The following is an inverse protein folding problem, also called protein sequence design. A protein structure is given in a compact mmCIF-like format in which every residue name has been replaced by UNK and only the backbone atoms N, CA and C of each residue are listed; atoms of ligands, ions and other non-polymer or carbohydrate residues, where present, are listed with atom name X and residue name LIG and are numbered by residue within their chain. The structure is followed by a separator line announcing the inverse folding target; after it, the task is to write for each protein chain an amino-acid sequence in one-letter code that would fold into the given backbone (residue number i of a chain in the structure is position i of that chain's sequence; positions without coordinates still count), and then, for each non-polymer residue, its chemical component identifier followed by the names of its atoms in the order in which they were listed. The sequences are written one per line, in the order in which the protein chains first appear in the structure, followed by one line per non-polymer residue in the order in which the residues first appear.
data_IF_880506498980
#
_entry.id   IF_880506498980
#
_cell.length_a   1.000
_cell.length_b   1.000
_cell.length_c   1.000
_cell.angle_alpha   90.00
_cell.angle_beta   90.00
_cell.angle_gamma   90.00
#
_symmetry.space_group_name_H-M   'P 1'
#
loop_
_entity.id
_entity.type
_entity.pdbx_description
1 polymer ?
#
# COMPACT_ATOMS: atom_id res chain seq x y z
N UNK A 1 15.28 24.22 -3.91
CA UNK A 1 15.87 23.01 -3.90
C UNK A 1 16.17 22.64 -1.88
N UNK A 2 16.89 24.05 -1.10
CA UNK A 2 16.65 23.73 0.65
C UNK A 2 14.94 23.31 1.00
N UNK A 3 14.16 24.15 0.93
CA UNK A 3 13.19 23.56 1.22
C UNK A 3 12.96 21.41 0.92
N UNK A 4 12.54 21.82 -0.77
CA UNK A 4 12.65 20.29 -1.06
C UNK A 4 13.67 18.97 -0.32
N UNK A 5 14.90 19.04 0.00
CA UNK A 5 15.44 18.44 0.90
C UNK A 5 15.38 18.78 2.20
N UNK A 6 14.91 19.56 3.38
CA UNK A 6 13.97 19.37 4.17
C UNK A 6 12.88 18.70 4.25
N UNK A 7 11.90 18.91 3.30
CA UNK A 7 10.94 17.47 2.97
C UNK A 7 11.49 16.31 2.97
N UNK A 8 12.29 15.80 2.86
CA UNK A 8 13.12 14.30 3.32
C UNK A 8 13.50 14.14 4.83
N UNK A 9 14.93 15.36 5.12
CA UNK A 9 15.59 14.95 6.11
C UNK A 9 14.88 15.04 7.17
N UNK A 10 13.70 15.89 7.27
CA UNK A 10 13.00 16.24 8.54
C UNK A 10 12.16 14.73 9.14
N UNK A 11 11.48 14.59 8.09
CA UNK A 11 10.87 12.93 8.54
C UNK A 11 11.92 11.96 8.52
N UNK A 12 12.84 11.48 7.60
CA UNK A 12 13.78 10.69 7.90
C UNK A 12 14.19 10.60 9.42
N UNK A 13 14.98 11.92 10.17
CA UNK A 13 15.34 11.98 11.26
C UNK A 13 14.57 11.72 12.35
N UNK A 14 13.21 11.98 12.09
CA UNK A 14 12.29 11.92 13.38
C UNK A 14 12.24 10.24 13.13
N UNK A 15 11.96 9.63 12.36
CA UNK A 15 11.65 8.13 12.69
C UNK A 15 13.25 7.49 12.33
N UNK A 16 14.71 7.70 11.90
CA UNK A 16 15.67 7.18 12.87
C UNK A 16 15.85 7.96 14.16
N UNK A 17 15.58 9.10 14.92
CA UNK A 17 15.01 9.39 15.99
C UNK A 17 14.10 8.13 16.84
N UNK A 18 13.24 7.82 16.33
CA UNK A 18 11.92 6.75 17.26
C UNK A 18 12.57 5.61 16.73
N UNK A 19 13.67 4.88 15.45
CA UNK A 19 13.75 3.84 15.92
C UNK A 19 15.06 3.15 16.52
N UNK A 20 16.37 4.57 17.08
CA UNK A 20 17.48 4.21 17.26
C UNK A 20 17.63 4.96 18.56
N UNK A 21 16.52 5.78 19.19
CA UNK A 21 17.00 6.60 20.40
C UNK A 21 15.32 6.00 21.05
N UNK A 22 14.63 4.81 20.94
CA UNK A 22 13.67 4.12 21.81
C UNK A 22 14.10 2.53 21.75
N UNK A 23 13.37 2.08 23.09
CA UNK A 23 13.97 0.69 23.49
C UNK A 23 13.24 -0.14 21.97
N UNK A 24 12.07 0.58 20.87
CA UNK A 24 11.82 -0.20 19.61
C UNK A 24 13.27 -0.82 18.90
N UNK A 25 14.77 -0.33 18.94
CA UNK A 25 15.67 -1.23 18.66
C UNK A 25 15.75 -2.34 19.11
N UNK A 26 15.94 -2.57 20.53
CA UNK A 26 16.02 -3.66 21.06
C UNK A 26 14.97 -4.76 20.73
N UNK A 27 13.70 -4.40 20.44
CA UNK A 27 12.61 -5.53 20.33
C UNK A 27 12.69 -5.97 18.34
N UNK A 28 13.61 -4.81 17.46
CA UNK A 28 13.74 -5.38 16.47
C UNK A 28 14.74 -6.02 16.03
N UNK A 29 15.72 -6.62 16.75
CA UNK A 29 16.99 -7.34 16.32
C UNK A 29 17.61 -6.86 15.40
N UNK A 30 18.52 -7.80 14.75
CA UNK A 30 19.61 -7.62 13.65
C UNK A 30 19.16 -7.25 12.30
N UNK A 31 18.02 -6.78 12.27
CA UNK A 31 16.86 -6.35 10.99
C UNK A 31 17.05 -4.81 10.97
N UNK A 32 17.82 -3.69 11.91
CA UNK A 32 17.76 -2.25 11.86
C UNK A 32 18.18 -1.68 10.58
N UNK A 33 19.04 -1.96 10.22
CA UNK A 33 19.63 -1.86 8.96
C UNK A 33 18.92 -1.69 7.58
N UNK A 34 18.62 -3.18 7.94
CA UNK A 34 17.68 -3.13 6.58
C UNK A 34 16.49 -1.98 6.26
N UNK A 35 15.80 -2.38 7.77
CA UNK A 35 15.00 -1.21 8.30
C UNK A 35 14.71 -0.26 7.53
N UNK A 36 15.88 0.87 8.35
CA UNK A 36 16.77 2.05 7.78
C UNK A 36 16.73 1.96 6.37
N UNK A 37 17.28 1.08 5.40
CA UNK A 37 17.80 1.33 4.35
C UNK A 37 16.21 1.53 3.55
N UNK A 38 14.91 0.36 3.42
CA UNK A 38 13.91 0.30 2.73
C UNK A 38 13.01 1.84 3.69
N UNK A 39 13.10 1.87 4.81
CA UNK A 39 12.72 3.26 5.47
C UNK A 39 13.14 4.66 4.60
N UNK A 40 14.28 4.60 3.74
CA UNK A 40 15.20 5.64 3.25
C UNK A 40 14.82 5.53 1.81
N UNK A 41 14.72 4.29 1.06
CA UNK A 41 14.23 4.06 0.01
C UNK A 41 12.66 4.55 -0.31
N UNK A 42 11.79 4.81 0.45
CA UNK A 42 10.28 4.52 0.22
C UNK A 42 10.40 6.09 1.01
N UNK A 43 10.91 7.23 1.82
CA UNK A 43 10.94 8.15 1.92
C UNK A 43 12.16 8.99 0.06
N UNK A 44 12.74 7.98 -0.23
CA UNK A 44 13.31 9.05 -1.46
C UNK A 44 12.65 8.55 -2.74
N UNK A 45 11.57 7.90 -2.59
CA UNK A 45 10.76 7.84 -3.81
C UNK A 45 9.99 8.75 -3.30
N UNK A 46 9.13 8.57 -1.94
CA UNK A 46 8.25 10.18 -1.96
C UNK A 46 9.03 11.30 -2.47
N UNK A 47 9.79 11.94 -2.14
CA UNK A 47 10.91 12.75 -2.32
C UNK A 47 11.05 12.97 -3.89
N UNK A 48 11.66 11.59 -4.56
CA UNK A 48 11.71 11.95 -5.60
C UNK A 48 10.33 12.20 -7.10
N UNK A 49 8.63 11.70 -6.29
CA UNK A 49 7.62 11.74 -6.83
C UNK A 49 6.91 13.36 -6.56
N UNK A 50 7.20 13.90 -5.52
CA UNK A 50 7.00 15.39 -5.30
C UNK A 50 7.99 16.16 -5.93
N UNK A 51 9.33 16.02 -6.10
CA UNK A 51 10.02 17.00 -6.26
C UNK A 51 10.38 18.38 -7.10
N UNK A 52 9.12 17.87 -8.25
CA UNK A 52 8.94 17.94 -10.01
C UNK A 52 7.97 18.94 -9.92
N UNK A 53 7.16 19.72 -8.83
CA UNK A 53 5.50 20.05 -9.03
C UNK A 53 5.10 21.27 -8.87
N UNK A 54 4.62 21.53 -8.89
CA UNK A 54 3.68 23.14 -8.56
C UNK A 54 2.35 22.34 -8.58
N UNK A 55 1.73 23.00 -6.94
CA UNK A 55 0.24 22.64 -5.95
C UNK A 55 -1.01 22.96 -7.03
N UNK A 56 -0.49 24.22 -7.53
CA UNK A 56 -1.50 24.92 -8.85
C UNK A 56 -2.89 23.98 -9.04
N UNK A 57 -2.91 23.01 -9.64
CA UNK A 57 -3.97 22.17 -10.35
C UNK A 57 -4.16 20.56 -9.25
N UNK A 58 -5.31 20.99 -8.50
CA UNK A 58 -5.41 19.61 -8.06
C UNK A 58 -6.35 19.05 -8.30
N UNK A 59 -5.72 18.01 -9.10
CA UNK A 59 -7.03 16.78 -10.13
C UNK A 59 -8.11 16.09 -9.39
N UNK A 60 -8.50 16.15 -10.46
CA UNK A 60 -10.55 15.18 -9.55
C UNK A 60 -9.84 13.66 -9.70
N UNK A 61 -10.56 13.03 -9.31
CA UNK A 61 -11.06 11.58 -8.72
C UNK A 61 -11.14 10.84 -10.10
N UNK A 62 -11.42 11.34 -11.11
CA UNK A 62 -11.70 10.94 -12.45
C UNK A 62 -10.39 10.95 -13.37
N UNK A 63 -9.06 11.77 -12.94
CA UNK A 63 -7.85 12.03 -13.58
C UNK A 63 -7.06 10.95 -13.54
N UNK A 64 -6.40 10.52 -14.33
CA UNK A 64 -5.38 9.68 -14.14
C UNK A 64 -3.70 10.77 -13.39
N UNK A 65 -4.17 10.38 -12.15
CA UNK A 65 -2.92 10.60 -11.37
C UNK A 65 -1.58 9.83 -11.62
N UNK A 66 -1.08 9.47 -12.03
CA UNK A 66 0.25 8.45 -12.20
C UNK A 66 1.18 9.04 -11.57
N UNK A 67 1.45 10.29 -10.74
CA UNK A 67 2.28 10.09 -9.78
C UNK A 67 1.85 9.87 -8.65
N UNK A 68 0.62 9.68 -8.04
CA UNK A 68 0.33 9.03 -7.14
C UNK A 68 0.06 7.60 -7.29
N UNK A 69 -0.19 7.02 -8.29
CA UNK A 69 -0.11 5.22 -9.03
C UNK A 69 1.09 5.06 -8.43
N UNK A 70 2.09 5.86 -9.04
CA UNK A 70 3.37 5.42 -8.85
C UNK A 70 4.58 5.25 -7.82
N UNK A 71 3.70 6.38 -6.58
CA UNK A 71 4.03 6.95 -5.27
C UNK A 71 3.47 5.50 -4.61
N UNK A 72 2.20 5.08 -5.07
CA UNK A 72 1.31 4.08 -4.13
C UNK A 72 2.03 2.55 -4.75
N UNK A 73 2.08 2.15 -5.73
CA UNK A 73 2.63 1.17 -6.54
C UNK A 73 4.17 0.83 -5.90
N UNK A 74 5.55 1.91 -6.00
CA UNK A 74 6.57 1.49 -5.52
C UNK A 74 6.78 1.65 -3.90
N UNK A 75 6.01 2.45 -3.39
CA UNK A 75 6.01 2.05 -2.07
C UNK A 75 5.60 0.40 -1.41
N UNK A 76 4.55 0.21 -1.80
CA UNK A 76 3.92 -1.61 -1.18
C UNK A 76 4.88 -1.80 -1.86
N UNK A 77 5.45 -2.31 -3.04
CA UNK A 77 6.42 -3.12 -3.61
C UNK A 77 7.46 -3.01 -2.67
N UNK A 78 8.26 -2.03 -2.46
CA UNK A 78 9.30 -1.71 -1.33
C UNK A 78 8.79 -2.35 0.17
N UNK A 79 7.52 -1.94 0.57
CA UNK A 79 7.56 -2.61 1.90
C UNK A 79 7.43 -4.11 1.57
N UNK A 80 6.55 -4.90 0.62
CA UNK A 80 6.64 -6.32 0.47
C UNK A 80 8.33 -6.63 0.76
N UNK A 81 9.00 -6.16 -0.31
CA UNK A 81 10.98 -6.63 -0.34
C UNK A 81 11.20 -6.00 1.12
N UNK A 82 10.91 -5.39 1.51
CA UNK A 82 11.38 -5.08 3.42
C UNK A 82 11.12 -6.23 4.27
N UNK A 83 9.83 -6.93 3.92
CA UNK A 83 9.37 -7.68 4.68
C UNK A 83 9.79 -9.16 4.61
N UNK A 84 10.93 -9.52 3.46
CA UNK A 84 11.86 -10.87 3.68
C UNK A 84 12.84 -10.70 4.35
N UNK A 85 13.16 -9.70 4.87
CA UNK A 85 14.29 -9.31 6.17
C UNK A 85 13.82 -9.32 7.09
N UNK A 86 12.28 -9.30 7.72
CA UNK A 86 11.45 -8.80 9.03
C UNK A 86 11.01 -9.80 8.97
N UNK A 87 10.26 -9.73 10.44
CA UNK A 87 8.94 -10.67 10.77
C UNK A 87 7.76 -9.89 10.73
N UNK A 88 6.64 -10.58 10.13
CA UNK A 88 5.39 -9.98 10.07
C UNK A 88 4.59 -9.27 11.37
N UNK A 89 5.48 -9.40 12.39
CA UNK A 89 5.32 -8.35 13.91
C UNK A 89 5.97 -7.20 13.60
N UNK A 90 7.50 -7.10 13.33
CA UNK A 90 8.05 -6.22 13.10
C UNK A 90 7.31 -5.29 11.74
N UNK A 91 6.83 -5.34 10.86
CA UNK A 91 6.57 -5.05 9.62
C UNK A 91 5.18 -4.15 10.02
N UNK A 92 4.07 -4.87 10.38
CA UNK A 92 2.83 -4.42 11.45
C UNK A 92 3.03 -3.44 11.92
N UNK A 93 4.32 -3.38 12.97
CA UNK A 93 4.30 -2.49 14.60
C UNK A 93 5.00 -1.33 13.54
N UNK A 94 5.86 -1.32 12.34
CA UNK A 94 6.66 -0.01 11.98
C UNK A 94 5.49 0.25 11.16
N UNK A 95 4.60 -0.50 10.35
CA UNK A 95 3.36 0.55 9.68
C UNK A 95 2.55 1.29 10.34
N UNK A 96 2.17 0.42 11.88
CA UNK A 96 1.35 1.13 12.28
C UNK A 96 1.37 2.33 12.98
N UNK A 97 2.73 2.51 13.20
CA UNK A 97 3.65 3.28 13.49
C UNK A 97 3.74 5.05 12.38
N UNK A 98 3.78 4.27 11.58
CA UNK A 98 3.83 5.37 10.24
C UNK A 98 2.55 5.99 10.49
N UNK A 99 1.41 5.00 10.19
CA UNK A 99 0.01 5.32 9.62
C UNK A 99 -0.50 6.09 11.17
N UNK A 100 0.04 6.12 12.43
CA UNK A 100 -0.45 6.94 13.05
C UNK A 100 0.34 8.36 13.26
N UNK A 101 1.90 7.94 12.61
CA UNK A 101 2.72 9.76 12.46
C UNK A 101 1.60 10.49 11.62
N UNK A 102 0.81 9.64 10.24
CA UNK A 102 0.01 10.15 9.67
C UNK A 102 -1.16 11.42 10.00
N UNK A 103 -1.42 10.14 11.05
CA UNK A 103 -2.99 9.96 11.78
C UNK A 103 -2.73 11.95 12.38
N UNK A 104 -1.60 11.59 13.69
CA UNK A 104 -1.19 13.02 14.47
C UNK A 104 -0.98 14.04 13.54
N UNK A 105 -0.18 14.06 12.13
CA UNK A 105 0.19 15.29 11.44
C UNK A 105 -1.20 15.78 10.83
N UNK A 106 -2.08 14.54 10.22
CA UNK A 106 -3.54 15.28 9.88
C UNK A 106 -4.12 15.51 10.83
N UNK A 107 -3.93 15.71 11.94
CA UNK A 107 -4.65 16.62 13.06
C UNK A 107 -4.22 17.62 13.58
N UNK A 108 -2.94 17.59 14.12
CA UNK A 108 -2.20 19.12 13.80
C UNK A 108 -2.23 20.12 12.95
N UNK A 109 -2.58 19.99 11.42
CA UNK A 109 -3.08 20.53 10.29
C UNK A 109 -4.31 21.13 10.40
N UNK A 110 -5.44 20.44 11.04
CA UNK A 110 -6.59 21.34 11.97
C UNK A 110 -6.27 22.29 12.77
N UNK A 111 -4.96 22.39 13.69
CA UNK A 111 -4.93 23.05 14.65
C UNK A 111 -3.82 24.80 14.43
N UNK A 112 -3.21 23.84 13.08
CA UNK A 112 -2.10 25.00 12.67
C UNK A 112 -2.02 25.31 11.70
N UNK A 113 -2.42 26.75 11.04
CA UNK A 113 -2.14 26.97 9.34
C UNK A 113 -0.90 26.72 8.97
N UNK A 114 -0.31 26.93 9.94
CA UNK A 114 1.53 26.93 9.67
C UNK A 114 1.83 25.55 9.52
N UNK A 115 1.83 24.32 9.80
CA UNK A 115 1.74 22.80 9.52
C UNK A 115 0.63 22.57 8.08
N UNK A 116 -0.62 23.22 8.39
CA UNK A 116 -1.76 23.02 6.79
C UNK A 116 -0.84 23.27 6.04
N UNK A 117 -0.19 24.70 5.41
CA UNK A 117 0.61 25.03 4.37
C UNK A 117 1.82 24.32 4.58
N UNK A 118 2.85 24.15 5.26
CA UNK A 118 3.84 23.34 4.89
C UNK A 118 3.36 21.73 4.43
N UNK A 119 2.29 21.17 5.04
CA UNK A 119 1.74 20.55 4.40
C UNK A 119 1.36 19.84 2.92
N UNK A 120 0.95 21.30 2.54
CA UNK A 120 -0.08 21.19 1.27
C UNK A 120 1.14 21.26 0.51
N UNK A 121 2.44 22.41 0.99
CA UNK A 121 3.41 22.74 0.11
C UNK A 121 4.49 21.09 -0.01
N UNK A 122 4.35 20.40 0.77
CA UNK A 122 5.10 18.97 0.46
C UNK A 122 4.29 17.85 -0.35
N UNK A 123 2.81 17.65 0.39
CA UNK A 123 2.24 16.69 -0.11
C UNK A 123 1.04 16.93 -1.50
N UNK A 124 1.00 18.78 -1.52
CA UNK A 124 0.07 18.62 -2.22
C UNK A 124 -0.23 17.75 -3.90
N UNK A 125 1.04 17.70 -4.44
CA UNK A 125 1.05 17.47 -5.49
C UNK A 125 0.33 15.89 -5.67
N UNK A 126 0.66 15.15 -4.47
CA UNK A 126 -0.32 14.11 -4.69
C UNK A 126 -1.38 13.70 -3.91
N UNK A 127 -1.89 15.04 -3.16
CA UNK A 127 -3.20 14.41 -2.81
C UNK A 127 -4.69 15.09 -3.34
N UNK A 128 -5.81 14.12 -3.33
CA UNK A 128 -6.52 14.72 -3.97
C UNK A 128 -7.84 15.61 -3.03
N UNK A 129 -8.74 16.14 -4.26
CA UNK A 129 -9.27 17.44 -3.57
C UNK A 129 -9.98 17.49 -2.06
N UNK A 130 -10.36 16.10 -1.95
CA UNK A 130 -10.98 15.92 -0.08
C UNK A 130 -9.84 15.83 0.91
N UNK A 131 -8.81 15.15 0.37
CA UNK A 131 -7.67 15.25 1.13
C UNK A 131 -7.04 16.43 1.91
N UNK A 132 -6.96 17.27 0.53
CA UNK A 132 -6.23 18.80 1.01
C UNK A 132 -7.54 19.77 2.03
N UNK A 133 -8.78 19.00 1.82
CA UNK A 133 -10.13 20.13 2.50
C UNK A 133 -10.06 18.65 4.19
N UNK A 134 -8.47 18.57 5.06
CA UNK A 134 -8.48 17.71 6.12
C UNK A 134 -8.81 16.65 6.24
N UNK A 135 -9.61 15.73 5.41
CA UNK A 135 -9.55 14.35 5.65
C UNK A 135 -8.48 13.38 5.66
N UNK A 136 -8.41 12.61 6.39
CA UNK A 136 -7.48 11.73 6.08
C UNK A 136 -7.16 11.14 4.64
N UNK A 137 -5.45 11.40 4.61
CA UNK A 137 -5.25 10.87 3.40
C UNK A 137 -5.18 9.57 3.11
N UNK A 138 -5.27 9.09 1.72
CA UNK A 138 -4.93 7.51 1.34
C UNK A 138 -3.99 7.25 1.96
N UNK A 139 -2.62 8.05 2.07
CA UNK A 139 -1.69 7.23 2.77
C UNK A 139 -1.68 6.02 3.95
N UNK A 140 -2.98 6.93 4.97
CA UNK A 140 -3.01 6.81 6.06
C UNK A 140 -3.77 5.40 6.40
N UNK A 141 -4.70 4.97 5.47
CA UNK A 141 -5.80 3.84 5.22
C UNK A 141 -4.86 3.01 4.49
N UNK A 142 -3.58 3.14 3.56
CA UNK A 142 -2.80 2.10 3.02
C UNK A 142 -2.09 1.77 3.65
N UNK A 143 -1.14 2.20 5.10
CA UNK A 143 -0.29 1.91 6.36
C UNK A 143 -1.12 1.00 6.84
N UNK A 144 -2.19 1.50 7.38
CA UNK A 144 -3.27 1.11 8.32
C UNK A 144 -3.48 -0.46 7.79
N UNK A 145 -4.17 -0.40 6.67
CA UNK A 145 -4.26 -1.42 5.65
C UNK A 145 -3.70 -2.82 5.79
N UNK A 146 -2.32 -2.19 5.52
CA UNK A 146 -0.97 -3.00 5.24
C UNK A 146 -1.31 -3.87 7.06
N UNK A 147 -0.50 -2.39 7.98
CA UNK A 147 -0.01 -3.12 8.82
C UNK A 147 -1.21 -4.59 9.81
N UNK A 148 -2.49 -4.02 9.25
CA UNK A 148 -3.56 -4.57 9.80
C UNK A 148 -3.67 -6.44 9.57
N UNK A 149 -3.30 -6.18 7.38
CA UNK A 149 -3.22 -7.64 7.02
C UNK A 149 -2.11 -8.28 7.54
N UNK A 150 -0.96 -7.82 8.23
CA UNK A 150 0.66 -8.61 8.49
C UNK A 150 0.06 -8.79 10.17
N UNK A 151 -0.89 -8.62 10.82
CA UNK A 151 -1.70 -8.58 12.18
C UNK A 151 -2.36 -9.85 11.69
N UNK A 152 -3.58 -9.77 10.86
CA UNK A 152 -4.11 -10.80 10.44
C UNK A 152 -3.93 -12.23 10.29
N UNK A 153 -2.88 -12.08 8.95
CA UNK A 153 -2.98 -13.21 8.00
C UNK A 153 -1.48 -13.67 8.27
N UNK A 154 -1.46 -14.56 7.73
CA UNK A 154 0.27 -15.13 7.89
C UNK A 154 1.13 -14.38 6.72
N UNK A 155 2.29 -14.51 7.17
CA UNK A 155 3.10 -12.99 6.52
C UNK A 155 2.54 -13.40 5.03
N UNK A 156 3.47 -14.29 4.32
CA UNK A 156 3.02 -14.78 2.56
C UNK A 156 1.51 -14.23 2.40
N UNK A 157 0.74 -14.35 2.90
CA UNK A 157 -0.86 -13.81 2.48
C UNK A 157 -1.12 -11.98 2.84
N UNK A 158 -0.45 -11.72 4.10
CA UNK A 158 -0.02 -10.51 4.47
C UNK A 158 0.55 -10.16 3.19
N UNK A 159 1.58 -9.99 2.41
CA UNK A 159 2.66 -9.97 1.71
C UNK A 159 1.62 -9.93 0.39
N UNK A 160 0.98 -10.83 0.18
CA UNK A 160 -0.15 -10.77 -1.37
C UNK A 160 -1.05 -9.91 -1.07
N UNK A 161 -1.40 -9.32 0.00
CA UNK A 161 -2.86 -8.89 0.11
C UNK A 161 -1.93 -7.03 0.08
N UNK A 162 -0.77 -7.03 0.47
CA UNK A 162 -0.41 -5.50 0.32
C UNK A 162 0.37 -5.15 -1.23
N UNK A 163 0.72 -6.20 -1.56
CA UNK A 163 1.11 -6.40 -3.52
C UNK A 163 -0.22 -5.97 -4.19
N UNK A 164 -1.07 -6.99 -3.92
CA UNK A 164 -2.69 -6.90 -4.79
C UNK A 164 -2.97 -5.11 -4.46
N UNK A 165 -3.07 -4.44 -2.88
CA UNK A 165 -3.43 -3.53 -3.11
C UNK A 165 -2.28 -1.84 -3.69
N UNK A 166 -1.13 -2.36 -3.89
CA UNK A 166 -0.46 -1.61 -4.43
C UNK A 166 -0.51 -1.53 -6.10
N UNK A 167 -0.67 -3.03 -6.35
CA UNK A 167 -0.39 -2.99 -7.53
C UNK A 167 -2.34 -2.97 -8.79
N UNK A 168 -2.83 -3.83 -8.02
CA UNK A 168 -4.14 -3.65 -8.44
C UNK A 168 -4.53 -2.63 -8.34
N UNK A 169 -4.49 -1.70 -7.39
CA UNK A 169 -5.89 -0.57 -6.90
C UNK A 169 -4.61 0.79 -8.19
N UNK A 170 -3.75 0.70 -8.65
CA UNK A 170 -3.40 1.68 -9.72
C UNK A 170 -3.93 1.02 -10.53
N UNK A 171 -3.58 -0.09 -11.55
CA UNK A 171 -3.69 -0.72 -12.34
C UNK A 171 -5.56 -0.96 -12.75
N UNK A 172 -6.54 -1.22 -11.45
CA UNK A 172 -7.88 -1.08 -11.76
C UNK A 172 -8.63 0.29 -12.03
N UNK A 173 -7.60 0.99 -11.33
CA UNK A 173 -8.23 2.90 -11.78
C UNK A 173 -7.90 3.30 -13.28
N UNK A 174 -6.44 2.47 -13.69
CA UNK A 174 -5.74 2.95 -14.93
C UNK A 174 -7.06 2.06 -16.04
N UNK A 175 -7.19 1.05 -16.26
CA UNK A 175 -8.07 0.43 -16.80
C UNK A 175 -9.81 0.68 -16.89
N UNK A 176 -9.88 1.46 -15.59
CA UNK A 176 -11.30 2.05 -15.69
C UNK A 176 -11.35 3.21 -16.04
N UNK A 177 -10.26 3.96 -15.91
CA UNK A 177 -10.14 5.72 -16.39
C UNK A 177 -10.55 5.29 -18.01
N UNK A 178 -9.53 4.38 -18.65
CA UNK A 178 -9.09 4.44 -19.69
C UNK A 178 -9.63 3.90 -20.72
N UNK A 179 -10.10 2.38 -20.38
CA UNK A 179 -11.46 1.48 -21.02
C UNK A 179 -13.01 1.67 -20.12
N UNK A 180 -13.41 2.31 -19.45
CA UNK A 180 -14.25 2.11 -18.66
C UNK A 180 -15.40 2.70 -19.12
N UNK A 181 -15.60 3.63 -20.35
CA UNK A 181 -16.68 4.33 -21.12
C UNK A 181 -17.10 3.09 -22.01
N UNK A 182 -16.32 2.50 -22.71
CA UNK A 182 -16.38 0.76 -23.49
C UNK A 182 -17.07 -0.59 -22.58
N UNK A 183 -17.14 0.03 -20.94
CA UNK A 183 -17.34 -1.29 -20.36
C UNK A 183 -18.27 -1.04 -19.40
N UNK A 184 -19.02 -2.32 -18.83
CA UNK A 184 -20.15 -2.21 -17.61
C UNK A 184 -19.54 -1.29 -16.72
N UNK A 185 -20.31 -0.57 -16.10
CA UNK A 185 -20.60 -0.10 -14.82
C UNK A 185 -21.26 -1.43 -13.95
N UNK A 186 -20.37 -1.12 -12.72
CA UNK A 186 -20.98 -2.07 -11.35
C UNK A 186 -21.62 -0.60 -10.44
N UNK A 187 -22.40 -1.88 -9.62
CA UNK A 187 -23.40 -1.11 -8.28
C UNK A 187 -22.81 -0.06 -7.58
N UNK A 188 -21.07 -0.07 -7.63
CA UNK A 188 -20.50 0.50 -6.89
C UNK A 188 -19.64 1.78 -7.57
N UNK A 189 -20.06 1.52 -8.64
CA UNK A 189 -19.21 3.33 -9.84
C UNK A 189 -18.40 2.55 -9.99
N UNK A 190 -17.25 1.43 -9.82
CA UNK A 190 -16.76 0.56 -10.71
C UNK A 190 -17.10 0.21 -11.79
N UNK A 191 -15.67 -0.36 -13.11
CA UNK A 191 -15.97 -0.84 -14.44
C UNK A 191 -15.39 -1.82 -14.39
N UNK A 192 -16.04 -2.87 -15.31
CA UNK A 192 -15.50 -4.39 -15.57
C UNK A 192 -14.20 -4.34 -16.06
N UNK A 193 -13.95 -3.27 -17.01
CA UNK A 193 -12.48 -3.20 -17.19
C UNK A 193 -11.43 -2.80 -16.55
N UNK A 194 -12.13 -2.22 -15.32
CA UNK A 194 -10.74 -1.80 -14.10
C UNK A 194 -10.96 -3.54 -13.08
N UNK A 195 -11.82 -3.89 -12.95
CA UNK A 195 -12.46 -5.47 -11.94
C UNK A 195 -10.98 -6.03 -12.91
N UNK A 196 -11.56 -6.55 -14.38
CA UNK A 196 -10.03 -7.17 -15.26
C UNK A 196 -9.35 -7.14 -14.93
N UNK A 197 -8.68 -5.37 -15.22
CA UNK A 197 -7.21 -4.87 -14.74
C UNK A 197 -6.99 -5.26 -13.51
N UNK A 198 -7.57 -5.14 -12.62
CA UNK A 198 -6.74 -5.71 -11.48
C UNK A 198 -6.67 -7.29 -11.25
N UNK A 199 -7.86 -8.01 -11.63
CA UNK A 199 -7.38 -9.46 -11.42
C UNK A 199 -6.18 -9.46 -11.96
N UNK A 200 -5.83 -9.60 -13.31
CA UNK A 200 -4.89 -9.64 -14.43
C UNK A 200 -3.21 -9.29 -13.49
N UNK A 201 -3.63 -8.04 -12.90
CA UNK A 201 -2.01 -7.89 -12.28
C UNK A 201 -1.79 -8.35 -10.93
N UNK A 202 -2.82 -8.80 -10.55
CA UNK A 202 -2.74 -9.36 -9.13
C UNK A 202 -2.47 -10.86 -9.25
N UNK A 203 -3.18 -11.77 -10.23
CA UNK A 203 -2.50 -12.75 -11.24
C UNK A 203 -1.31 -12.97 -11.36
N UNK A 204 -0.73 -12.07 -11.98
CA UNK A 204 0.52 -11.98 -12.12
C UNK A 204 1.56 -11.43 -11.26
N UNK A 205 1.37 -10.52 -10.39
CA UNK A 205 2.23 -10.41 -9.63
C UNK A 205 1.99 -11.68 -8.16
N UNK A 206 1.11 -11.98 -8.14
CA UNK A 206 0.82 -13.56 -7.38
C UNK A 206 1.90 -14.41 -7.81
N UNK A 207 1.87 -14.97 -9.38
CA UNK A 207 2.82 -15.41 -9.87
C UNK A 207 3.93 -15.43 -9.52
N UNK A 208 4.19 -13.98 -9.98
CA UNK A 208 5.96 -13.57 -9.78
C UNK A 208 6.66 -14.06 -8.29
N UNK A 209 5.47 -13.57 -7.26
CA UNK A 209 6.03 -13.79 -5.66
C UNK A 209 5.99 -15.33 -5.56
N UNK A 210 5.07 -15.63 -5.90
CA UNK A 210 4.98 -17.31 -5.37
C UNK A 210 5.78 -18.04 -5.83
N UNK A 211 6.75 -17.85 -7.07
CA UNK A 211 7.54 -18.92 -8.10
C UNK A 211 9.08 -18.10 -7.53
N UNK A 212 9.38 -16.72 -7.10
CA UNK A 212 10.63 -15.93 -7.15
C UNK A 212 11.32 -16.62 -5.85
N UNK A 213 10.30 -16.41 -4.87
CA UNK A 213 10.41 -16.61 -3.68
C UNK A 213 10.15 -18.02 -2.85
N UNK A 214 10.60 -18.74 -2.16
CA UNK A 214 10.61 -19.85 -1.19
C UNK A 214 9.95 -19.46 -0.03
N UNK A 215 8.30 -20.30 0.26
CA UNK A 215 8.26 -19.77 1.30
C UNK A 215 7.62 -20.84 1.45
N UNK A 216 7.86 -21.25 2.85
CA UNK A 216 7.69 -22.60 3.74
C UNK A 216 6.26 -23.21 4.08
N UNK A 217 5.48 -21.99 3.89
CA UNK A 217 3.73 -22.61 3.71
C UNK A 217 3.27 -23.01 2.69
N UNK A 218 4.13 -23.38 1.49
CA UNK A 218 3.69 -23.26 0.22
C UNK A 218 4.49 -24.65 -0.31
N UNK A 219 6.05 -24.76 0.11
CA UNK A 219 6.70 -26.05 0.06
C UNK A 219 6.40 -26.98 -0.11
N UNK A 220 5.06 -27.87 0.51
CA UNK A 220 4.65 -29.06 0.70
C UNK A 220 3.83 -29.35 -0.12
N UNK A 221 3.18 -28.14 -0.84
CA UNK A 221 1.84 -28.52 -1.76
C UNK A 221 2.19 -28.81 -3.53
N UNK A 222 1.30 -29.91 -3.05
CA UNK A 222 1.44 -30.63 -5.38
C UNK A 222 1.41 -29.11 -6.24
N UNK A 223 2.44 -29.14 -7.26
CA UNK A 223 2.24 -28.45 -8.53
C UNK A 223 0.62 -27.89 -8.90
N UNK A 224 0.32 -28.54 -8.82
CA UNK A 224 -1.49 -28.38 -9.32
C UNK A 224 -2.07 -27.59 -7.86
N UNK A 225 -2.25 -27.81 -6.84
CA UNK A 225 -2.81 -27.12 -5.73
C UNK A 225 -1.04 -25.57 -5.42
N UNK A 226 -0.57 -25.41 -5.90
CA UNK A 226 0.42 -24.28 -6.68
C UNK A 226 -0.31 -24.00 -7.07
N UNK A 227 -0.67 -24.02 -8.42
CA UNK A 227 -1.43 -23.32 -10.07
C UNK A 227 -2.61 -22.96 -8.96
N UNK A 228 -3.35 -23.44 -8.79
CA UNK A 228 -4.68 -23.32 -7.97
C UNK A 228 -4.82 -21.86 -7.30
N UNK A 229 -3.92 -21.87 -5.86
CA UNK A 229 -3.22 -20.86 -5.24
C UNK A 229 -3.20 -19.69 -5.68
N UNK A 230 -2.03 -19.25 -7.12
CA UNK A 230 -1.84 -18.38 -8.01
C UNK A 230 -3.15 -17.85 -8.74
N UNK A 231 -3.78 -18.92 -8.87
CA UNK A 231 -5.18 -18.31 -9.99
C UNK A 231 -6.16 -17.57 -8.88
N UNK A 232 -6.60 -18.07 -7.82
CA UNK A 232 -7.11 -17.77 -6.36
C UNK A 232 -6.76 -16.44 -6.11
N UNK A 233 -5.60 -16.48 -5.79
CA UNK A 233 -4.97 -15.17 -5.25
C UNK A 233 -5.58 -13.93 -6.13
N UNK A 234 -4.98 -14.22 -7.63
CA UNK A 234 -5.49 -13.06 -8.32
C UNK A 234 -7.54 -12.73 -8.05
N UNK A 235 -7.96 -13.55 -8.36
CA UNK A 235 -9.53 -13.72 -8.02
C UNK A 235 -9.43 -12.89 -6.90
N UNK A 236 -8.78 -13.03 -5.64
CA UNK A 236 -9.29 -12.65 -4.20
C UNK A 236 -8.74 -10.91 -4.43
N UNK A 237 -7.54 -10.72 -5.20
CA UNK A 237 -7.56 -9.22 -5.81
C UNK A 237 -8.33 -8.54 -5.88
N UNK A 238 -9.27 -9.34 -6.83
CA UNK A 238 -10.18 -8.65 -7.41
C UNK A 238 -11.50 -8.68 -6.83
N UNK A 239 -11.75 -9.33 -6.16
CA UNK A 239 -13.02 -9.57 -4.90
C UNK A 239 -12.76 -8.18 -3.95
N UNK A 240 -11.57 -7.98 -3.61
CA UNK A 240 -10.86 -6.89 -2.63
C UNK A 240 -11.66 -5.79 -3.39
N UNK A 241 -10.82 -5.33 -4.70
CA UNK A 241 -11.42 -4.50 -5.38
C UNK A 241 -12.24 -3.89 -5.65
N UNK A 242 -13.34 -5.34 -5.91
CA UNK A 242 -15.10 -4.87 -6.42
C UNK A 242 -15.52 -4.88 -4.55
N UNK A 243 -15.18 -5.42 -3.32
CA UNK A 243 -15.65 -4.98 -2.26
C UNK A 243 -15.43 -4.00 -1.47
N UNK A 244 -15.97 -2.44 -1.71
CA UNK A 244 -15.95 -1.22 -0.88
C UNK A 244 -16.88 -1.21 0.40
N UNK A 245 -16.72 -1.03 1.68
CA UNK A 245 -17.48 -1.48 2.75
C UNK A 245 -17.69 -0.09 3.12
N UNK A 246 -18.06 0.87 2.51
CA UNK A 246 -18.03 2.49 3.22
C UNK A 246 -16.33 3.09 3.61
N UNK A 247 -15.40 2.39 3.69
CA UNK A 247 -14.00 2.91 4.10
C UNK A 247 -13.22 3.44 2.99
N UNK A 248 -12.51 3.66 2.96
CA UNK A 248 -11.46 4.19 2.09
C UNK A 248 -10.63 2.77 1.46
N UNK A 249 -10.42 2.40 0.07
CA UNK A 249 -10.24 1.23 -0.36
C UNK A 249 -8.84 0.71 -0.17
N UNK A 250 -7.60 1.62 -0.04
CA UNK A 250 -6.57 1.65 0.38
C UNK A 250 -6.89 0.71 2.39
N UNK A 251 -7.90 0.83 2.59
CA UNK A 251 -7.80 -0.15 3.72
C UNK A 251 -9.17 -1.68 3.77
N UNK A 252 -9.66 -1.50 3.21
CA UNK A 252 -10.55 -2.67 2.59
C UNK A 252 -10.08 -3.64 1.93
N UNK A 253 -9.39 -3.15 0.35
CA UNK A 253 -8.90 -4.07 -0.18
C UNK A 253 -7.94 -5.21 -0.12
N UNK A 254 -6.81 -4.55 1.04
CA UNK A 254 -6.18 -5.77 1.31
C UNK A 254 -6.16 -6.28 2.47
N UNK A 255 -7.48 -6.22 3.14
CA UNK A 255 -8.46 -6.82 4.40
C UNK A 255 -9.35 -7.97 3.54
N UNK A 256 -9.79 -7.54 2.53
CA UNK A 256 -10.32 -8.52 1.68
C UNK A 256 -9.96 -9.46 1.15
N UNK A 257 -8.61 -9.11 0.04
CA UNK A 257 -7.89 -9.52 -0.76
C UNK A 257 -7.60 -10.65 0.45
N UNK A 258 -7.30 -10.35 1.37
CA UNK A 258 -5.80 -11.34 2.57
C UNK A 258 -7.38 -12.18 2.74
N UNK A 259 -8.36 -11.93 3.39
CA UNK A 259 -9.37 -12.98 3.72
C UNK A 259 -9.48 -14.25 2.54
N UNK A 260 -10.16 -13.47 1.46
CA UNK A 260 -9.94 -14.48 0.67
C UNK A 260 -9.43 -15.40 0.11
N UNK A 261 -8.36 -14.98 0.03
CA UNK A 261 -6.85 -15.36 0.36
C UNK A 261 -6.56 -16.58 1.37
N UNK A 262 -6.82 -16.41 2.67
CA UNK A 262 -7.09 -17.20 3.69
C UNK A 262 -7.59 -18.36 3.30
N UNK A 263 -8.98 -18.27 2.79
CA UNK A 263 -10.18 -19.14 2.63
C UNK A 263 -9.78 -19.72 1.58
N UNK A 264 -9.32 -19.57 0.41
CA UNK A 264 -9.11 -20.13 -0.66
C UNK A 264 -7.57 -21.30 -0.07
N UNK A 265 -6.88 -20.94 0.61
CA UNK A 265 -5.43 -21.35 1.01
C UNK A 265 -5.81 -22.57 1.66
N UNK A 266 -7.03 -22.39 2.54
CA UNK A 266 -7.43 -23.38 3.51
C UNK A 266 -8.31 -24.25 2.74
N UNK A 267 -9.03 -23.97 1.61
CA UNK A 267 -9.86 -25.08 1.08
C UNK A 267 -9.10 -26.05 -0.05
N UNK A 268 -7.79 -25.38 -0.29
CA UNK A 268 -6.62 -26.36 -1.48
C UNK A 268 -6.11 -26.88 -0.73
N UNK A 269 -5.55 -27.09 0.27
CA UNK A 269 -5.17 -27.69 1.52
C UNK A 269 -5.94 -28.84 1.97
N UNK A 270 -7.71 -28.66 1.86
CA UNK A 270 -8.28 -29.84 2.19
C UNK A 270 -8.12 -30.89 0.50
N UNK A 271 -7.94 -30.21 -0.13
CA UNK A 271 -7.86 -30.95 -1.64
C UNK A 271 -6.81 -32.48 -2.00
#
# INVERSE_FOLDING_TARGET
MHESVVMFLAPWSAIMGLLYLTPLSTYMGASSLTIVFFISAILALQFLVVKRSNYSNVRTTQELHVRRKVQHAGTGVLIVVATFYGSALEAAVILAICALTFYCVSFMRKQSKAVDAIYLQIFGPILRQHEVGHRLPGAFYFLMGSALSFVLYPKFIAQLAVLHLSLGDPCASFFGITLGQHSTKLWNGKTLAGVIGCFLVCLLSSVAFLTTATHDAITDLSTFQQLLLMGMAGIAGAIGEVLNVGCDDNLSMPLFSGLFMTLFYHAILAL
#
